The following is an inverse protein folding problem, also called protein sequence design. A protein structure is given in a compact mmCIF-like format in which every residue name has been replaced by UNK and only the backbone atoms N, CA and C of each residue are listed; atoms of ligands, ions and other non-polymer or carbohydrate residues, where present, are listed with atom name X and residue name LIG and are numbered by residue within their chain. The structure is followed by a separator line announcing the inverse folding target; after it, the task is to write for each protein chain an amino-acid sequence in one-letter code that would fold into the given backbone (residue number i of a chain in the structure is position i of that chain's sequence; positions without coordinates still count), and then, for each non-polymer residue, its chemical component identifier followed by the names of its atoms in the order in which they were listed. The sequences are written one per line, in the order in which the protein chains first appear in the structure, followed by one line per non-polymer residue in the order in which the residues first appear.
data_IF_752470426843
#
_entry.id   IF_752470426843
#
_cell.length_a   1.000
_cell.length_b   1.000
_cell.length_c   1.000
_cell.angle_alpha   90.00
_cell.angle_beta   90.00
_cell.angle_gamma   90.00
#
_symmetry.space_group_name_H-M   'P 1'
#
loop_
_entity.id
_entity.type
_entity.pdbx_description
1 polymer ?
#
# COMPACT_ATOMS: atom_id res chain seq x y z
N UNK A 1 31.37 6.39 -17.02
CA UNK A 1 31.15 5.35 -15.75
C UNK A 1 30.91 3.93 -15.84
N UNK A 2 31.60 3.06 -15.58
CA UNK A 2 31.18 1.39 -15.73
C UNK A 2 30.78 1.17 -14.75
N UNK A 3 29.20 1.24 -14.56
CA UNK A 3 28.48 0.52 -13.46
C UNK A 3 27.69 -0.72 -13.85
N UNK A 4 27.21 -1.27 -12.98
CA UNK A 4 26.70 -2.42 -13.62
C UNK A 4 25.59 -2.77 -12.39
N UNK A 5 24.66 -3.61 -13.09
CA UNK A 5 23.28 -4.10 -12.42
C UNK A 5 22.81 -4.93 -12.56
N UNK A 6 22.33 -5.80 -11.00
CA UNK A 6 22.27 -7.26 -10.34
C UNK A 6 20.82 -7.19 -9.98
N UNK A 7 20.53 -8.38 -9.66
CA UNK A 7 19.47 -8.95 -9.01
C UNK A 7 20.41 -8.55 -7.16
N UNK A 8 19.40 -7.81 -6.36
CA UNK A 8 19.77 -7.50 -5.11
C UNK A 8 19.15 -8.69 -4.33
N UNK A 9 19.71 -9.17 -3.42
CA UNK A 9 19.75 -10.64 -2.78
C UNK A 9 19.61 -10.31 -1.31
N UNK A 10 19.62 -10.87 -0.07
CA UNK A 10 19.13 -10.73 1.04
C UNK A 10 20.50 -10.03 1.88
N UNK A 11 21.61 -10.32 1.42
CA UNK A 11 22.74 -9.99 1.44
C UNK A 11 22.98 -8.79 1.23
N UNK A 12 22.65 -8.03 0.31
CA UNK A 12 22.56 -6.64 -0.52
C UNK A 12 21.92 -5.51 0.88
N UNK A 13 20.90 -6.24 1.79
CA UNK A 13 20.15 -5.49 2.97
C UNK A 13 20.95 -3.92 3.46
N UNK A 14 22.08 -4.99 4.20
CA UNK A 14 22.83 -3.48 5.11
C UNK A 14 23.45 -2.37 3.68
N UNK A 15 24.19 -3.12 2.60
CA UNK A 15 24.50 -1.88 1.61
C UNK A 15 23.42 -0.81 1.17
N UNK A 16 22.38 -1.39 0.92
CA UNK A 16 21.33 -0.73 0.72
C UNK A 16 20.85 0.01 1.76
N UNK A 17 20.70 -0.57 2.61
CA UNK A 17 20.32 0.43 4.04
C UNK A 17 21.05 1.48 4.27
N UNK A 18 22.08 1.73 3.66
CA UNK A 18 23.10 2.73 3.79
C UNK A 18 22.80 3.87 3.19
N UNK A 19 22.69 3.27 1.85
CA UNK A 19 22.40 3.99 0.87
C UNK A 19 21.26 4.99 0.76
N UNK A 20 20.09 4.49 1.35
CA UNK A 20 18.94 4.73 1.26
C UNK A 20 18.42 6.01 3.06
N UNK A 21 19.11 5.29 3.55
CA UNK A 21 19.96 6.50 4.87
C UNK A 21 20.45 7.68 4.50
N UNK A 22 21.31 7.97 3.50
CA UNK A 22 22.22 8.97 3.06
C UNK A 22 21.43 9.56 1.38
N UNK A 23 20.26 9.01 1.60
CA UNK A 23 19.28 9.42 0.37
C UNK A 23 18.32 10.78 0.87
N UNK A 24 17.61 10.71 -0.31
CA UNK A 24 16.06 11.86 -0.44
C UNK A 24 15.05 10.70 0.22
N UNK A 25 15.11 9.55 0.31
CA UNK A 25 14.20 8.51 0.66
C UNK A 25 14.34 8.38 2.27
N UNK A 26 15.71 8.60 2.57
CA UNK A 26 16.03 8.56 4.15
C UNK A 26 15.05 9.12 5.12
N UNK A 27 14.60 7.68 5.84
CA UNK A 27 13.43 7.49 6.82
C UNK A 27 14.28 6.89 7.96
N UNK A 28 14.70 8.14 8.55
CA UNK A 28 15.58 7.41 9.82
C UNK A 28 14.89 6.49 10.92
N UNK A 29 13.61 7.22 11.64
CA UNK A 29 12.78 6.78 12.20
C UNK A 29 12.37 5.27 11.73
N UNK A 30 12.51 4.69 11.14
CA UNK A 30 12.43 3.21 10.52
C UNK A 30 13.36 2.24 11.22
N UNK A 31 12.66 1.50 11.93
CA UNK A 31 13.17 0.63 12.72
C UNK A 31 13.89 -0.23 11.63
N UNK A 32 15.08 -1.38 12.05
CA UNK A 32 15.95 -2.32 11.01
C UNK A 32 14.86 -3.59 10.96
N UNK A 33 14.35 -3.51 11.80
CA UNK A 33 12.92 -5.07 11.77
C UNK A 33 11.89 -4.49 10.58
N UNK A 34 11.73 -3.60 9.53
CA UNK A 34 10.77 -3.02 8.97
C UNK A 34 11.79 -3.23 7.91
N UNK A 35 12.74 -2.46 7.46
CA UNK A 35 13.84 -2.59 6.10
C UNK A 35 14.12 -3.89 6.03
N UNK A 36 14.42 -4.80 7.24
CA UNK A 36 14.74 -6.48 7.08
C UNK A 36 13.58 -7.00 6.34
N UNK A 37 12.27 -6.81 6.00
CA UNK A 37 10.80 -7.41 5.63
C UNK A 37 11.16 -6.99 4.26
N UNK A 38 11.57 -5.92 3.97
CA UNK A 38 11.94 -5.40 2.09
C UNK A 38 12.95 -6.11 1.39
N UNK A 39 13.64 -7.31 2.49
CA UNK A 39 14.91 -7.98 1.90
C UNK A 39 14.50 -9.74 2.34
N UNK A 40 12.90 -10.09 2.48
CA UNK A 40 12.46 -11.25 3.01
C UNK A 40 11.18 -11.46 2.03
N UNK A 41 10.94 -12.50 1.97
CA UNK A 41 9.88 -13.04 1.15
C UNK A 41 8.33 -13.71 2.12
N UNK A 42 7.87 -11.93 2.51
CA UNK A 42 7.21 -12.58 3.76
C UNK A 42 5.25 -12.52 3.10
N UNK A 43 5.10 -12.75 1.69
CA UNK A 43 4.16 -13.14 1.04
C UNK A 43 4.14 -13.93 -0.19
N UNK A 44 4.99 -14.61 -0.09
CA UNK A 44 5.21 -15.89 -0.66
C UNK A 44 5.25 -15.37 -2.14
N UNK A 45 5.80 -14.56 -2.54
CA UNK A 45 5.84 -13.95 -3.85
C UNK A 45 6.45 -14.89 -4.55
N UNK A 46 7.35 -16.16 -4.07
CA UNK A 46 8.30 -16.85 -4.89
C UNK A 46 9.32 -16.98 -5.81
N UNK A 47 9.86 -15.31 -5.27
CA UNK A 47 11.16 -14.99 -5.82
C UNK A 47 12.56 -15.24 -4.68
N UNK A 48 13.57 -14.91 -5.25
CA UNK A 48 14.98 -14.75 -4.33
C UNK A 48 15.57 -13.53 -4.62
N UNK A 49 14.44 -12.69 -4.87
CA UNK A 49 15.72 -11.02 -5.45
C UNK A 49 14.40 -10.51 -4.66
N UNK A 50 15.06 -9.08 -4.38
CA UNK A 50 14.41 -8.22 -3.82
C UNK A 50 14.12 -7.02 -4.50
N UNK A 51 14.60 -6.58 -5.55
CA UNK A 51 15.02 -5.86 -6.27
C UNK A 51 16.22 -5.44 -7.36
N UNK A 52 16.84 -4.18 -7.59
CA UNK A 52 17.95 -4.16 -8.71
C UNK A 52 19.06 -3.78 -7.67
N UNK A 53 20.27 -3.88 -7.68
CA UNK A 53 21.09 -3.02 -7.26
C UNK A 53 22.33 -2.19 -8.34
N UNK A 54 22.77 -1.40 -8.51
CA UNK A 54 23.49 -0.39 -9.13
C UNK A 54 25.01 -0.32 -8.61
N UNK A 55 26.25 -0.71 -9.01
CA UNK A 55 27.55 -1.21 -9.16
C UNK A 55 28.05 -0.25 -9.35
N UNK A 56 29.19 0.58 -8.57
CA UNK A 56 30.35 1.17 -9.27
C UNK A 56 31.51 0.12 -8.22
N UNK A 57 31.76 -0.67 -9.24
CA UNK A 57 33.26 -1.64 -8.22
C UNK A 57 32.15 -2.59 -7.27
N UNK A 58 32.50 -2.89 -6.74
CA UNK A 58 31.91 -3.25 -5.24
C UNK A 58 30.63 -2.02 -4.17
N UNK A 59 30.63 -1.05 -4.63
CA UNK A 59 29.85 -0.32 -3.63
C UNK A 59 28.47 -0.54 -4.51
N UNK A 60 27.56 0.07 -3.38
CA UNK A 60 26.01 0.28 -4.37
C UNK A 60 25.50 1.84 -4.23
N UNK A 61 25.84 1.87 -4.98
CA UNK A 61 25.40 3.65 -5.93
C UNK A 61 24.23 3.74 -6.17
N UNK A 62 23.24 2.99 -6.60
CA UNK A 62 22.00 2.66 -6.73
C UNK A 62 21.02 1.36 -6.39
N UNK A 63 19.77 1.53 -6.35
CA UNK A 63 18.96 0.79 -6.05
C UNK A 63 17.17 1.03 -6.57
N UNK A 64 16.71 -0.03 -6.61
CA UNK A 64 15.52 -0.34 -7.38
C UNK A 64 14.54 -1.58 -5.85
N UNK A 65 13.83 -1.23 -5.31
CA UNK A 65 12.95 -2.19 -4.68
C UNK A 65 11.80 -3.32 -5.42
N UNK A 66 11.80 -4.25 -5.32
CA UNK A 66 10.67 -4.95 -5.68
C UNK A 66 10.03 -5.94 -4.67
N UNK A 67 9.01 -5.64 -4.67
CA UNK A 67 7.89 -6.90 -3.79
C UNK A 67 7.08 -7.75 -4.80
N UNK A 68 7.11 -8.50 -4.84
CA UNK A 68 6.76 -10.10 -5.29
C UNK A 68 5.54 -10.09 -4.55
N UNK A 69 4.03 -10.80 -5.22
CA UNK A 69 3.22 -11.06 -4.32
C UNK A 69 2.23 -11.88 -5.20
N UNK A 70 1.54 -12.29 -4.47
CA UNK A 70 0.64 -13.73 -5.29
C UNK A 70 -0.93 -13.18 -4.32
N UNK A 71 -1.81 -12.54 -5.26
CA UNK A 71 -2.95 -12.16 -4.42
C UNK A 71 -3.91 -13.17 -4.72
N UNK A 72 -4.65 -13.84 -3.87
CA UNK A 72 -5.35 -14.86 -3.82
C UNK A 72 -7.41 -14.29 -4.27
N UNK A 73 -7.55 -12.50 -4.28
CA UNK A 73 -8.46 -12.34 -4.48
C UNK A 73 -8.75 -11.49 -5.88
N UNK A 74 -7.19 -11.72 -6.33
CA UNK A 74 -6.95 -11.64 -7.64
C UNK A 74 -7.44 -13.12 -8.86
N UNK A 75 -7.56 -13.90 -8.21
CA UNK A 75 -7.31 -15.16 -8.90
C UNK A 75 -5.84 -16.24 -9.19
N UNK A 76 -4.88 -15.62 -8.08
CA UNK A 76 -3.76 -15.92 -8.72
C UNK A 76 -2.69 -15.17 -9.16
N UNK A 77 -3.27 -13.91 -9.54
CA UNK A 77 -2.82 -13.24 -10.33
C UNK A 77 -1.47 -12.48 -9.62
N UNK A 78 -0.49 -12.84 -10.26
CA UNK A 78 1.51 -12.29 -9.94
C UNK A 78 1.47 -10.65 -9.91
N UNK A 79 1.71 -9.95 -8.69
CA UNK A 79 2.27 -8.64 -9.20
C UNK A 79 3.40 -7.95 -8.37
N UNK A 80 4.02 -7.85 -9.01
CA UNK A 80 5.13 -6.75 -8.21
C UNK A 80 5.31 -5.17 -8.30
N UNK A 81 5.49 -5.06 -6.94
CA UNK A 81 5.30 -3.60 -6.66
C UNK A 81 6.74 -3.15 -6.96
N UNK A 82 7.23 -1.93 -7.21
CA UNK A 82 8.50 -0.90 -7.50
C UNK A 82 8.30 0.08 -6.00
N UNK A 83 9.37 0.34 -5.48
CA UNK A 83 9.64 1.09 -4.29
C UNK A 83 11.10 1.32 -4.19
N UNK A 84 11.29 1.76 -3.18
CA UNK A 84 12.86 2.48 -3.10
C UNK A 84 13.54 2.88 -4.16
N UNK A 85 13.19 3.43 -5.46
CA UNK A 85 14.01 4.09 -6.06
C UNK A 85 14.67 5.21 -5.94
N UNK A 86 16.50 4.64 -5.88
CA UNK A 86 17.22 5.85 -5.71
C UNK A 86 18.54 5.43 -6.29
N UNK A 87 19.08 6.53 -6.99
CA UNK A 87 20.58 6.63 -7.74
C UNK A 87 20.93 7.95 -6.58
N UNK A 88 22.08 7.77 -6.52
CA UNK A 88 23.34 8.32 -6.79
C UNK A 88 23.65 9.60 -7.35
N UNK A 89 23.42 10.92 -7.21
CA UNK A 89 23.25 12.14 -8.33
C UNK A 89 24.01 11.57 -9.59
N UNK A 90 26.04 11.45 -9.56
CA UNK A 90 26.55 10.94 -9.98
C UNK A 90 26.16 10.14 -11.57
N UNK A 91 24.98 9.19 -10.56
CA UNK A 91 24.62 8.54 -11.95
C UNK A 91 23.71 7.77 -12.05
N UNK A 92 22.57 9.16 -11.83
CA UNK A 92 21.34 9.33 -12.06
C UNK A 92 20.80 9.18 -13.86
N UNK A 93 21.90 9.53 -14.47
CA UNK A 93 21.52 9.34 -15.92
C UNK A 93 21.66 7.69 -16.35
N UNK A 94 22.05 6.64 -15.18
CA UNK A 94 22.01 5.10 -15.56
C UNK A 94 20.86 4.90 -15.10
N UNK A 95 20.30 5.57 -14.24
CA UNK A 95 19.11 4.94 -13.44
C UNK A 95 17.89 4.26 -14.26
N UNK A 96 17.86 4.38 -15.61
CA UNK A 96 16.92 3.45 -16.28
C UNK A 96 17.23 2.17 -16.13
N UNK A 97 18.73 1.83 -16.40
CA UNK A 97 19.36 0.42 -16.20
C UNK A 97 18.56 -0.25 -14.80
N UNK A 98 18.36 0.00 -13.98
CA UNK A 98 17.27 -0.58 -12.72
C UNK A 98 16.03 -0.88 -13.49
N UNK A 99 15.42 -0.24 -13.65
CA UNK A 99 14.26 0.03 -14.22
C UNK A 99 13.78 -0.83 -15.44
N UNK A 100 14.97 -1.26 -16.29
CA UNK A 100 14.55 -1.99 -18.01
C UNK A 100 14.44 -3.48 -17.27
N UNK A 101 15.19 -4.09 -16.73
CA UNK A 101 15.07 -5.62 -16.27
C UNK A 101 13.76 -5.72 -15.31
N UNK A 102 13.11 -4.91 -14.94
CA UNK A 102 11.38 -4.65 -14.64
C UNK A 102 10.50 -4.83 -15.91
N UNK A 103 10.44 -4.31 -16.43
CA UNK A 103 9.70 -3.84 -17.63
C UNK A 103 9.97 -5.21 -18.56
N UNK A 104 10.59 -5.71 -18.73
CA UNK A 104 10.56 -7.25 -19.18
C UNK A 104 9.85 -8.45 -18.90
N UNK A 105 9.45 -8.21 -17.39
CA UNK A 105 8.24 -8.96 -16.98
C UNK A 105 7.15 -9.04 -17.10
N UNK A 106 7.14 -10.11 -18.43
CA UNK A 106 5.32 -9.53 -19.66
C UNK A 106 4.55 -10.11 -18.30
N UNK A 107 4.75 -11.32 -17.36
CA UNK A 107 3.64 -12.02 -17.13
C UNK A 107 3.62 -11.48 -15.41
N UNK A 108 3.51 -10.42 -15.49
CA UNK A 108 3.58 -10.29 -13.93
C UNK A 108 2.99 -8.49 -13.93
N UNK A 109 1.82 -8.31 -13.01
CA UNK A 109 1.19 -7.00 -13.42
C UNK A 109 2.19 -6.31 -12.34
N UNK A 110 3.16 -5.24 -12.88
CA UNK A 110 3.75 -3.96 -12.24
C UNK A 110 3.00 -3.06 -11.54
N UNK A 111 3.10 -2.62 -10.04
CA UNK A 111 2.19 -1.57 -9.30
C UNK A 111 3.52 -0.33 -8.73
N UNK A 112 2.95 0.52 -8.53
CA UNK A 112 3.57 1.94 -7.90
C UNK A 112 3.08 2.76 -7.14
N UNK A 113 2.38 2.53 -5.70
CA UNK A 113 1.58 3.25 -5.33
C UNK A 113 1.89 4.71 -4.92
N UNK A 114 3.00 5.22 -4.95
CA UNK A 114 3.70 6.55 -4.06
C UNK A 114 5.16 6.46 -5.09
N UNK A 115 4.56 6.80 -6.74
CA UNK A 115 5.71 7.77 -7.39
C UNK A 115 6.12 8.98 -7.07
N UNK A 116 7.32 9.38 -7.38
CA UNK A 116 7.68 10.78 -6.76
C UNK A 116 7.35 11.02 -8.89
N UNK A 117 6.72 12.50 -8.86
CA UNK A 117 6.67 13.44 -10.18
C UNK A 117 6.98 12.71 -11.46
N UNK A 118 8.68 12.61 -11.01
CA UNK A 118 9.97 11.85 -11.74
C UNK A 118 9.28 10.50 -12.54
N UNK A 119 9.28 9.93 -11.86
CA UNK A 119 9.01 8.44 -11.73
C UNK A 119 7.80 8.31 -11.94
N UNK A 120 6.64 9.12 -11.86
CA UNK A 120 5.12 8.97 -13.11
C UNK A 120 5.36 9.21 -14.26
N UNK A 121 5.96 10.64 -14.71
CA UNK A 121 6.48 10.80 -15.75
C UNK A 121 7.52 9.39 -16.63
N UNK A 122 8.49 9.10 -16.01
CA UNK A 122 8.95 7.99 -16.82
C UNK A 122 8.03 7.06 -16.79
N UNK A 123 7.39 6.34 -15.93
CA UNK A 123 6.74 4.99 -16.17
C UNK A 123 5.17 5.30 -16.78
N UNK A 124 4.70 6.31 -17.08
CA UNK A 124 3.89 6.65 -18.40
C UNK A 124 4.53 6.66 -19.43
N UNK A 125 5.72 6.69 -19.81
CA UNK A 125 6.49 6.85 -21.11
C UNK A 125 6.54 5.22 -21.09
N UNK A 126 6.27 4.40 -20.71
CA UNK A 126 6.87 3.29 -20.67
C UNK A 126 5.33 2.57 -20.41
N UNK A 127 4.37 2.96 -20.41
CA UNK A 127 2.75 2.26 -20.91
C UNK A 127 2.61 1.73 -19.48
N UNK A 128 2.60 2.45 -18.25
CA UNK A 128 1.72 2.64 -17.12
C UNK A 128 0.71 3.35 -17.08
N UNK A 129 -0.41 2.98 -16.49
CA UNK A 129 -1.70 3.53 -16.23
C UNK A 129 -2.22 3.88 -15.21
N UNK A 130 -2.58 5.04 -14.75
CA UNK A 130 -3.28 5.80 -13.88
C UNK A 130 -4.11 4.38 -12.91
N UNK A 131 -3.67 4.55 -11.75
CA UNK A 131 -4.30 3.84 -10.54
C UNK A 131 -4.64 4.65 -9.26
N UNK A 132 -5.65 4.28 -8.93
CA UNK A 132 -6.44 5.85 -7.75
C UNK A 132 -5.46 7.01 -7.73
N UNK A 133 -6.39 7.78 -8.55
CA UNK A 133 -6.47 9.39 -8.94
C UNK A 133 -7.11 10.09 -7.77
N UNK A 134 -8.21 9.80 -6.95
CA UNK A 134 -9.21 10.36 -6.20
C UNK A 134 -9.16 9.85 -4.98
N UNK A 135 -8.65 10.36 -3.71
CA UNK A 135 -9.06 9.81 -2.28
C UNK A 135 -10.31 10.66 -1.87
N UNK A 136 -10.94 9.59 -0.87
CA UNK A 136 -12.24 10.23 -0.34
C UNK A 136 -11.06 10.26 1.46
N UNK A 137 -11.09 11.26 1.99
CA UNK A 137 -10.80 12.00 3.00
C UNK A 137 -12.58 12.24 4.05
N UNK A 138 -12.42 11.18 4.88
CA UNK A 138 -13.36 11.10 6.07
C UNK A 138 -12.99 11.69 7.33
N UNK A 139 -13.46 12.21 7.57
CA UNK A 139 -13.44 13.46 8.82
C UNK A 139 -14.41 12.93 10.27
N UNK A 140 -13.66 13.23 11.08
CA UNK A 140 -14.42 12.30 12.59
C UNK A 140 -15.60 13.27 12.87
N UNK A 141 -16.57 14.14 12.00
CA UNK A 141 -17.75 14.65 12.25
C UNK A 141 -18.85 13.96 11.56
N UNK A 142 -19.30 12.78 12.63
CA UNK A 142 -20.71 11.88 12.80
C UNK A 142 -21.82 12.73 12.46
N UNK A 143 -22.34 13.01 11.40
CA UNK A 143 -24.12 12.90 11.50
C UNK A 143 -24.81 12.40 12.26
N UNK A 144 -25.27 13.25 13.48
CA UNK A 144 -26.13 12.68 14.69
C UNK A 144 -27.58 11.64 13.94
N UNK A 145 -27.93 12.48 12.95
CA UNK A 145 -28.85 11.89 12.69
C UNK A 145 -28.98 10.19 12.04
N UNK A 146 -27.97 9.89 11.54
CA UNK A 146 -27.06 9.18 10.70
C UNK A 146 -27.03 7.88 11.89
N UNK A 147 -26.68 8.10 13.27
CA UNK A 147 -25.86 7.26 13.87
C UNK A 147 -26.89 6.43 14.40
N UNK A 148 -26.37 5.21 14.74
CA UNK A 148 -27.63 3.79 14.62
C UNK A 148 -26.77 3.31 15.74
N UNK A 149 -27.20 2.70 16.76
CA UNK A 149 -26.31 1.79 17.95
C UNK A 149 -26.53 0.48 17.34
N UNK A 150 -27.07 -0.32 16.40
CA UNK A 150 -27.15 -1.25 15.79
C UNK A 150 -25.95 -1.87 15.41
N UNK A 151 -25.22 -0.59 15.28
CA UNK A 151 -24.02 -0.84 13.99
C UNK A 151 -22.17 -1.10 15.32
N UNK A 152 -21.65 -1.79 15.17
CA UNK A 152 -20.58 -2.05 16.37
C UNK A 152 -19.42 -2.60 15.54
N UNK A 153 -18.07 -1.38 16.25
CA UNK A 153 -16.93 -1.57 15.40
C UNK A 153 -16.73 -2.36 16.66
N UNK A 154 -15.83 -3.54 16.66
CA UNK A 154 -15.37 -4.57 16.86
C UNK A 154 -13.68 -4.46 16.95
N UNK A 155 -12.69 -3.87 17.52
CA UNK A 155 -11.17 -3.74 17.38
C UNK A 155 -10.39 -4.75 18.09
N UNK A 156 -11.13 -5.95 19.16
CA UNK A 156 -9.82 -6.98 19.67
C UNK A 156 -9.54 -7.95 18.52
N UNK A 157 -8.65 -8.03 18.07
CA UNK A 157 -8.15 -9.23 17.00
C UNK A 157 -8.38 -10.44 17.18
N UNK A 158 -8.79 -10.79 18.26
CA UNK A 158 -9.46 -12.16 18.48
C UNK A 158 -10.75 -12.54 18.49
N UNK A 159 -11.19 -11.57 18.36
CA UNK A 159 -12.97 -11.19 18.37
C UNK A 159 -12.94 -11.10 16.81
N UNK A 160 -12.07 -10.56 15.92
CA UNK A 160 -12.81 -10.52 14.97
C UNK A 160 -12.52 -11.37 13.79
N UNK A 161 -11.48 -12.23 14.22
CA UNK A 161 -11.00 -13.71 13.42
C UNK A 161 -12.72 -14.51 13.17
N UNK A 162 -13.48 -14.48 14.45
CA UNK A 162 -14.81 -15.12 14.42
C UNK A 162 -15.60 -14.77 13.23
N UNK A 163 -15.69 -13.73 12.70
CA UNK A 163 -16.37 -13.45 11.88
C UNK A 163 -15.90 -13.65 10.19
N UNK A 164 -14.63 -13.74 10.13
CA UNK A 164 -13.60 -14.01 8.56
C UNK A 164 -14.39 -14.67 7.94
N UNK A 165 -14.78 -14.26 6.85
CA UNK A 165 -14.89 -15.37 5.45
C UNK A 165 -13.42 -16.09 5.65
N UNK A 166 -13.49 -17.31 4.54
CA UNK A 166 -12.64 -17.90 4.13
C UNK A 166 -11.63 -16.78 3.72
N UNK A 167 -11.76 -16.09 2.71
CA UNK A 167 -11.30 -15.22 2.52
C UNK A 167 -10.08 -14.21 2.86
N UNK A 168 -11.45 -13.65 3.57
CA UNK A 168 -10.76 -13.01 4.26
C UNK A 168 -9.67 -13.50 5.81
N UNK A 169 -10.07 -14.51 5.93
CA UNK A 169 -8.96 -15.56 6.66
C UNK A 169 -7.38 -15.14 6.38
N UNK A 170 -7.23 -15.39 4.93
CA UNK A 170 -6.15 -15.98 4.47
C UNK A 170 -5.65 -14.18 4.50
N UNK A 171 -6.38 -13.28 4.28
CA UNK A 171 -6.24 -11.52 4.30
C UNK A 171 -5.66 -11.51 5.72
N UNK A 172 -6.04 -11.86 6.82
CA UNK A 172 -5.91 -11.77 8.27
C UNK A 172 -4.90 -12.44 8.17
N UNK A 173 -4.21 -13.51 7.88
CA UNK A 173 -2.93 -14.15 8.58
C UNK A 173 -1.93 -13.50 7.86
N UNK A 174 -2.01 -13.49 6.80
CA UNK A 174 -0.99 -12.38 5.62
C UNK A 174 -0.27 -11.14 6.17
N UNK A 175 -1.62 -10.57 7.25
CA UNK A 175 -1.08 -9.19 7.51
C UNK A 175 -1.19 -9.33 9.21
N UNK A 176 -1.02 -10.32 10.04
CA UNK A 176 -1.30 -10.43 11.36
C UNK A 176 0.32 -9.67 11.97
N UNK A 177 1.89 -10.13 10.92
CA UNK A 177 3.14 -9.70 11.54
C UNK A 177 3.31 -8.09 10.77
N UNK A 178 1.91 -7.23 10.41
CA UNK A 178 2.47 -6.17 10.02
C UNK A 178 1.71 -5.65 10.71
N UNK A 179 2.20 -3.85 11.03
CA UNK A 179 1.80 -2.47 11.35
C UNK A 179 0.32 -2.19 10.97
N UNK A 180 -0.81 -2.97 11.14
CA UNK A 180 -1.90 -2.70 10.99
C UNK A 180 -2.88 -3.34 12.10
N UNK A 181 -4.07 -1.95 12.13
CA UNK A 181 -5.01 -2.21 12.78
C UNK A 181 -6.59 -3.07 11.76
N UNK A 182 -6.80 -4.62 12.97
CA UNK A 182 -7.86 -5.26 11.94
C UNK A 182 -8.83 -5.10 12.47
N UNK A 183 -10.08 -4.91 12.23
CA UNK A 183 -11.02 -4.28 12.94
C UNK A 183 -12.45 -5.09 12.25
N UNK A 184 -13.32 -5.34 12.76
CA UNK A 184 -15.00 -5.76 12.33
C UNK A 184 -15.94 -4.56 12.74
N UNK A 185 -16.70 -4.43 11.70
CA UNK A 185 -18.03 -3.42 11.34
C UNK A 185 -19.31 -4.95 11.45
N UNK A 186 -19.70 -5.06 12.90
CA UNK A 186 -20.98 -5.95 13.09
C UNK A 186 -22.38 -5.06 13.06
N UNK A 187 -23.36 -5.66 12.16
CA UNK A 187 -24.39 -4.98 12.50
C UNK A 187 -25.18 -6.07 12.90
N UNK A 188 -25.98 -5.63 14.34
CA UNK A 188 -26.27 -6.41 15.59
C UNK A 188 -27.91 -6.96 15.59
N UNK A 189 -28.56 -6.50 13.87
CA UNK A 189 -29.47 -7.04 13.79
C UNK A 189 -29.63 -7.73 12.79
N UNK A 190 -28.80 -7.67 11.58
CA UNK A 190 -29.10 -8.65 10.33
C UNK A 190 -27.73 -9.70 10.61
N UNK A 191 -27.21 -9.49 11.70
CA UNK A 191 -25.76 -10.57 11.15
C UNK A 191 -24.66 -9.98 10.52
N UNK A 192 -24.71 -9.25 9.67
CA UNK A 192 -24.00 -9.08 8.29
C UNK A 192 -22.83 -8.49 9.22
N UNK A 193 -21.34 -8.42 8.38
CA UNK A 193 -20.12 -7.52 8.84
C UNK A 193 -19.54 -7.52 7.88
N UNK A 194 -18.26 -6.36 8.07
CA UNK A 194 -17.25 -6.11 7.27
C UNK A 194 -15.83 -6.04 8.00
N UNK A 195 -15.00 -6.66 7.47
CA UNK A 195 -13.85 -6.92 7.69
C UNK A 195 -12.83 -5.74 6.96
N UNK A 196 -12.17 -4.78 7.87
CA UNK A 196 -11.38 -3.85 7.50
C UNK A 196 -10.12 -3.58 7.92
N UNK A 197 -9.02 -3.47 7.14
CA UNK A 197 -7.66 -3.21 7.48
C UNK A 197 -7.25 -1.66 7.39
N UNK A 198 -6.87 -0.91 8.38
CA UNK A 198 -6.24 0.35 8.52
C UNK A 198 -5.08 0.59 9.22
N UNK A 199 -4.43 1.13 8.72
CA UNK A 199 -3.01 1.47 9.08
C UNK A 199 -3.35 3.28 9.24
N UNK A 200 -2.49 3.67 10.50
CA UNK A 200 -1.90 4.53 10.83
C UNK A 200 -0.67 5.44 9.69
N UNK A 201 -0.87 6.22 8.72
CA UNK A 201 0.39 6.94 8.09
C UNK A 201 -0.08 8.46 8.24
N UNK A 202 1.27 9.25 7.87
CA UNK A 202 1.17 10.49 7.91
C UNK A 202 1.74 10.90 6.32
N UNK A 203 0.61 11.88 6.58
CA UNK A 203 0.94 12.41 5.13
C UNK A 203 1.76 13.81 5.31
N UNK A 204 1.42 14.47 5.85
CA UNK A 204 2.88 15.70 6.59
C UNK A 204 2.96 15.19 8.24
N UNK A 205 3.72 15.52 8.73
CA UNK A 205 4.34 15.46 10.24
C UNK A 205 3.37 15.87 10.71
N UNK A 206 2.45 16.56 10.79
CA UNK A 206 1.57 17.44 11.43
C UNK A 206 -0.11 16.66 11.36
N UNK A 207 0.21 15.97 10.34
CA UNK A 207 -1.58 15.36 9.40
C UNK A 207 -1.44 13.72 9.36
N UNK A 208 -1.31 13.51 10.79
CA UNK A 208 -1.86 11.55 10.97
C UNK A 208 -3.45 11.55 9.94
N UNK A 209 -3.42 10.41 9.56
CA UNK A 209 -4.15 9.69 8.77
C UNK A 209 -4.70 8.22 8.91
N UNK A 210 -5.96 7.83 8.95
CA UNK A 210 -6.18 6.23 9.05
C UNK A 210 -5.87 6.03 7.47
N UNK A 211 -5.20 5.21 6.77
CA UNK A 211 -5.42 4.95 5.54
C UNK A 211 -6.31 3.53 5.52
N UNK A 212 -7.45 3.48 5.04
CA UNK A 212 -7.97 1.97 5.01
C UNK A 212 -7.41 1.48 3.74
N UNK A 213 -6.88 0.30 4.12
CA UNK A 213 -6.69 -1.07 3.03
C UNK A 213 -7.28 -1.95 2.40
N UNK A 214 -8.22 -2.04 3.16
CA UNK A 214 -9.02 -3.46 2.52
C UNK A 214 -10.80 -3.01 3.33
N UNK A 215 -11.43 -3.25 2.28
CA UNK A 215 -12.95 -3.04 2.61
C UNK A 215 -13.32 -4.48 2.57
N UNK A 216 -14.11 -5.14 3.25
CA UNK A 216 -14.74 -6.17 2.84
C UNK A 216 -16.28 -6.00 1.94
N UNK A 217 -17.12 -5.53 3.10
CA UNK A 217 -18.12 -5.20 2.68
C UNK A 217 -18.80 -3.56 2.45
N UNK A 218 -18.21 -2.81 1.22
CA UNK A 218 -18.43 -1.50 0.83
C UNK A 218 -19.90 -0.65 1.27
N UNK A 219 -20.65 -1.78 1.31
CA UNK A 219 -22.15 -1.28 1.22
C UNK A 219 -22.23 -1.09 3.26
N UNK A 220 -21.88 -1.86 3.38
CA UNK A 220 -22.01 -2.23 5.19
C UNK A 220 -21.07 -1.00 5.39
N UNK A 221 -19.79 -0.71 5.35
CA UNK A 221 -19.11 0.45 5.93
C UNK A 221 -19.56 1.85 5.76
N UNK A 222 -20.13 1.85 4.41
CA UNK A 222 -20.88 3.57 3.79
C UNK A 222 -21.85 3.64 4.92
N UNK A 223 -23.20 2.37 5.24
CA UNK A 223 -23.90 2.88 5.89
C UNK A 223 -24.22 3.32 7.22
N UNK A 224 -22.74 2.44 7.68
CA UNK A 224 -22.55 2.64 9.44
C UNK A 224 -21.75 3.66 9.71
N UNK A 225 -20.61 4.48 8.52
CA UNK A 225 -19.94 5.14 9.15
C UNK A 225 -19.90 5.98 10.07
N UNK A 226 -20.93 6.61 9.91
CA UNK A 226 -21.32 8.02 11.48
C UNK A 226 -21.60 7.55 12.43
N UNK A 227 -21.60 6.18 12.85
CA UNK A 227 -21.70 5.02 13.78
C UNK A 227 -20.30 4.62 14.60
N UNK A 228 -19.62 4.99 14.00
CA UNK A 228 -18.12 4.51 14.37
C UNK A 228 -16.67 5.21 14.13
N UNK A 229 -16.69 6.16 13.28
CA UNK A 229 -15.55 6.66 12.46
C UNK A 229 -15.26 7.47 13.47
N UNK A 230 -15.89 8.45 14.42
CA UNK A 230 -14.90 9.22 15.59
C UNK A 230 -14.31 8.37 16.57
N UNK A 231 -15.13 7.37 16.92
CA UNK A 231 -14.30 6.64 18.02
C UNK A 231 -13.21 5.91 17.43
N UNK A 232 -13.47 5.57 15.91
CA UNK A 232 -12.10 5.10 15.37
C UNK A 232 -10.93 5.90 15.54
N UNK A 233 -11.52 7.11 14.65
CA UNK A 233 -10.34 8.42 14.96
C UNK A 233 -9.54 8.59 16.01
N UNK A 234 -10.19 8.81 17.18
CA UNK A 234 -9.81 9.12 18.22
C UNK A 234 -8.98 8.02 19.12
N UNK A 235 -9.18 6.95 19.04
CA UNK A 235 -8.22 5.20 19.20
C UNK A 235 -7.05 5.10 18.67
N UNK A 236 -7.01 5.46 16.70
CA UNK A 236 -5.79 5.90 16.23
C UNK A 236 -5.33 7.13 16.08
N UNK A 237 -5.63 8.44 17.07
CA UNK A 237 -5.15 9.59 17.15
C UNK A 237 -5.10 9.97 15.84
N UNK A 238 -5.87 10.26 14.92
CA UNK A 238 -5.66 10.28 13.16
C UNK A 238 -6.85 11.30 13.14
N UNK A 239 -6.19 12.21 11.79
CA UNK A 239 -7.36 13.59 11.94
C UNK A 239 -8.40 13.01 10.78
N UNK A 240 -8.42 12.03 9.96
CA UNK A 240 -9.54 11.58 8.81
C UNK A 240 -8.75 10.01 8.66
N UNK A 241 -9.85 9.23 8.40
CA UNK A 241 -9.66 7.98 7.30
C UNK A 241 -9.82 8.50 5.98
N UNK A 242 -9.04 7.78 5.43
CA UNK A 242 -8.22 8.25 4.07
C UNK A 242 -9.04 6.17 3.02
N UNK A 243 -9.40 6.40 2.22
CA UNK A 243 -9.18 5.36 1.08
C UNK A 243 -9.53 6.17 -0.29
N UNK A 244 -9.25 5.21 -1.39
CA UNK A 244 -9.57 4.94 -2.71
C UNK A 244 -11.02 5.63 -3.40
N UNK A 245 -11.24 6.46 -3.82
CA UNK A 245 -12.38 6.95 -3.75
C UNK A 245 -13.54 6.22 -5.03
N UNK A 246 -12.53 5.32 -5.91
CA UNK A 246 -13.26 4.32 -6.55
C UNK A 246 -13.76 3.02 -5.47
N UNK A 247 -13.52 2.47 -4.34
CA UNK A 247 -13.59 1.81 -3.57
C UNK A 247 -14.55 2.05 -3.04
N UNK A 248 -15.56 3.04 -2.87
CA UNK A 248 -16.56 3.82 -2.18
C UNK A 248 -17.39 4.16 -3.19
N UNK A 249 -16.93 4.61 -4.70
CA UNK A 249 -17.70 5.20 -5.25
C UNK A 249 -19.35 4.10 -5.11
N UNK A 250 -20.53 5.48 -5.30
CA UNK A 250 -21.77 4.80 -5.55
C UNK A 250 -22.32 4.58 -4.19
N UNK A 251 -21.59 4.63 -3.43
CA UNK A 251 -22.26 4.74 -1.43
C UNK A 251 -22.50 6.52 -0.79
N UNK A 252 -23.28 6.77 -0.40
CA UNK A 252 -23.55 8.22 0.07
C UNK A 252 -22.45 8.11 1.38
N UNK A 253 -21.73 8.97 1.49
CA UNK A 253 -21.37 9.33 2.57
C UNK A 253 -21.12 10.74 3.29
N UNK A 254 -21.25 10.74 4.46
CA UNK A 254 -21.57 12.16 5.29
C UNK A 254 -20.43 12.55 5.46
N UNK A 255 -20.29 14.02 5.27
CA UNK A 255 -18.81 14.67 5.96
C UNK A 255 -17.93 13.93 5.65
N UNK A 256 -17.76 14.06 4.04
CA UNK A 256 -16.60 13.50 3.72
C UNK A 256 -15.68 14.87 2.31
N UNK A 257 -14.50 14.20 2.65
CA UNK A 257 -14.06 15.63 1.21
C UNK A 257 -13.51 14.44 0.28
N UNK A 258 -13.86 14.93 -1.57
CA UNK A 258 -12.92 14.17 -2.31
C UNK A 258 -11.36 14.80 -2.79
N UNK A 259 -10.78 14.65 -3.32
CA UNK A 259 -9.56 15.18 -2.87
C UNK A 259 -8.64 14.71 -4.85
N UNK A 260 -8.64 15.09 -5.70
CA UNK A 260 -7.44 14.60 -6.46
C UNK A 260 -5.92 14.51 -5.76
N UNK A 261 -5.50 12.99 -5.80
CA UNK A 261 -3.91 12.91 -5.46
C UNK A 261 -3.62 14.05 -6.55
N UNK A 262 -1.88 14.26 -6.20
CA UNK A 262 -1.04 15.46 -6.98
C UNK A 262 -0.19 14.34 -8.07
N UNK A 263 0.17 13.35 -6.99
CA UNK A 263 0.74 12.22 -7.95
C UNK A 263 -0.26 11.00 -7.99
N UNK A 264 -0.93 10.29 -9.22
CA UNK A 264 -1.49 8.96 -8.98
C UNK A 264 -0.65 7.69 -8.93
N UNK A 265 -1.33 6.74 -8.06
CA UNK A 265 -0.59 5.49 -8.26
C UNK A 265 -0.48 5.29 -9.28
N UNK A 266 0.57 4.11 -10.23
CA UNK A 266 0.57 3.22 -11.35
C UNK A 266 0.49 1.88 -11.47
N UNK A 267 -0.24 1.68 -12.07
CA UNK A 267 0.29 -0.15 -12.74
C UNK A 267 -0.03 0.12 -14.16
N UNK A 268 0.87 -0.95 -14.38
CA UNK A 268 0.97 -1.84 -15.81
C UNK A 268 1.02 -3.40 -15.76
N UNK A 269 -0.57 -3.54 -16.34
CA UNK A 269 -0.80 -4.98 -16.34
C UNK A 269 -0.21 -6.14 -16.93
N UNK A 270 -0.08 -7.05 -16.59
CA UNK A 270 0.15 -8.46 -17.10
C UNK A 270 -0.57 -8.08 -18.51
N UNK A 271 1.04 -8.94 -19.63
CA UNK A 271 0.51 -9.35 -21.08
C UNK A 271 -0.50 -10.32 -21.41
N UNK A 272 -2.03 -9.43 -22.04
CA UNK A 272 -2.72 -10.84 -21.99
C UNK A 272 -3.54 -10.67 -20.78
N UNK A 273 -3.80 -9.86 -19.67
CA UNK A 273 -4.66 -9.70 -18.83
C UNK A 273 -5.68 -8.63 -18.85
N UNK A 274 -6.98 -9.30 -18.74
CA UNK A 274 -7.92 -8.54 -18.91
C UNK A 274 -7.52 -8.08 -17.23
N UNK A 275 -8.10 -6.89 -17.11
CA UNK A 275 -8.22 -6.01 -15.85
C UNK A 275 -9.95 -6.07 -15.27
N UNK A 276 -10.16 -7.19 -14.93
CA UNK A 276 -11.70 -7.38 -14.38
C UNK A 276 -11.78 -6.79 -12.83
N UNK A 277 -10.73 -6.83 -11.62
CA UNK A 277 -10.84 -6.74 -10.63
C UNK A 277 -10.13 -5.25 -9.83
N UNK A 278 -10.69 -4.76 -8.96
CA UNK A 278 -10.07 -3.93 -8.31
C UNK A 278 -8.97 -4.05 -7.59
N UNK A 279 -7.41 -3.55 -7.82
CA UNK A 279 -6.58 -3.96 -7.20
C UNK A 279 -6.38 -3.34 -6.24
N UNK A 280 -5.89 -4.30 -4.95
CA UNK A 280 -6.14 -3.76 -3.67
C UNK A 280 -4.78 -3.03 -3.31
N UNK A 281 -4.54 -2.39 -2.20
CA UNK A 281 -2.82 -1.95 -2.14
C UNK A 281 -2.94 -2.48 -1.09
N UNK A 282 -3.36 -3.65 -0.34
CA UNK A 282 -3.14 -4.10 1.08
C UNK A 282 -1.88 -5.25 0.86
N UNK A 283 -1.38 -5.52 -0.58
CA UNK A 283 -0.23 -6.21 0.27
C UNK A 283 1.10 -5.56 -0.45
N UNK A 284 1.25 -4.15 0.43
CA UNK A 284 2.22 -3.41 -0.05
C UNK A 284 2.31 -2.21 0.78
N UNK A 285 1.25 -1.38 0.62
CA UNK A 285 1.15 0.13 1.58
C UNK A 285 1.11 -0.62 3.07
N UNK A 286 0.72 -1.71 3.67
CA UNK A 286 0.65 -1.98 5.21
C UNK A 286 2.79 -2.22 5.21
N UNK A 287 3.44 -2.56 4.79
CA UNK A 287 4.89 -1.97 4.68
C UNK A 287 5.36 -0.75 4.35
N UNK A 288 4.65 0.17 3.51
CA UNK A 288 5.23 1.41 3.61
C UNK A 288 4.85 1.88 4.93
N UNK A 289 5.95 3.02 4.87
CA UNK A 289 6.28 3.95 6.36
C UNK A 289 6.28 5.18 5.83
N UNK A 290 5.19 5.64 5.81
CA UNK A 290 4.47 6.72 5.72
C UNK A 290 4.08 6.72 4.19
N UNK A 291 3.24 7.66 4.12
CA UNK A 291 1.67 7.83 2.55
C UNK A 291 2.11 9.37 2.15
N UNK A 292 3.14 9.45 1.45
CA UNK A 292 3.47 10.76 0.86
C UNK A 292 2.33 10.84 -0.62
N UNK A 293 1.13 11.92 0.07
CA UNK A 293 0.36 12.47 -1.31
C UNK A 293 1.24 13.24 -1.32
N UNK A 294 2.28 13.27 -2.85
CA UNK A 294 2.59 14.15 -3.39
C UNK A 294 1.48 14.04 -4.60
#
# INVERSE_FOLDING_TARGET
MNVTVRKALSSDMYPVCKLLRESTLNSNWIGVNVRKRMFADIWSGGEDYFGYVMLDGDVVVGFLGLLFTTQPCNGQQRFCELHSWYVQVEYRKESLKLLLPVLSMRKVTLLNYTPTPDVYEISKKFGFIDLETELVLMYPFPNPLKIRRRYRLETDVHRVAGWLSEQESVVFRDHAGVECRHLMIVDSVTGESCYLIVKRMTRRWFEPIGRVLFIGNPQLFARSLDSWRLSLCLQMRVQCLVSNAAELAGYPLSGVRLIKREVPSLVKPASGSLASAPIKPLYSLPLLIGYKLH
#
